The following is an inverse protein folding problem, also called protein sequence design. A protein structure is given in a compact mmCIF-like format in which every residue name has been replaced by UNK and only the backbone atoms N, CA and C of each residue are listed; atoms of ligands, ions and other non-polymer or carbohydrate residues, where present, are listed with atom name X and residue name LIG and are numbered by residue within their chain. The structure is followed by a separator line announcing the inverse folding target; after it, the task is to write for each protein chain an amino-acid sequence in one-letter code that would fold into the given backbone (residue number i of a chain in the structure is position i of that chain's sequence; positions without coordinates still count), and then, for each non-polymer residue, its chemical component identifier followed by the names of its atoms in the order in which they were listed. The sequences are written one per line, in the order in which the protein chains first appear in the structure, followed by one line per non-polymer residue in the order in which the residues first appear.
data_IF_397987662392
#
_entry.id   IF_397987662392
#
_cell.length_a   1.000
_cell.length_b   1.000
_cell.length_c   1.000
_cell.angle_alpha   90.00
_cell.angle_beta   90.00
_cell.angle_gamma   90.00
#
_symmetry.space_group_name_H-M   'P 1'
#
loop_
_entity.id
_entity.type
_entity.pdbx_description
1 polymer ?
#
# COMPACT_ATOMS: atom_id res chain seq x y z
N UNK A 1 27.04 -13.26 -0.12
CA UNK A 1 25.86 -12.45 -0.75
C UNK A 1 26.04 -10.89 -0.37
N UNK A 2 25.33 -10.10 -1.30
CA UNK A 2 25.52 -8.71 -0.89
C UNK A 2 24.45 -7.89 -0.37
N UNK A 3 24.39 -6.83 0.27
CA UNK A 3 23.26 -6.18 1.18
C UNK A 3 22.02 -6.24 0.36
N UNK A 4 21.50 -5.86 -0.69
CA UNK A 4 20.21 -5.79 -1.52
C UNK A 4 20.06 -7.16 -1.68
N UNK A 5 20.42 -8.37 -1.89
CA UNK A 5 19.94 -9.75 -2.03
C UNK A 5 19.63 -10.19 -0.49
N UNK A 6 20.47 -10.20 0.39
CA UNK A 6 19.96 -10.06 2.00
C UNK A 6 18.40 -9.48 2.13
N UNK A 7 18.60 -7.90 2.19
CA UNK A 7 17.39 -7.63 2.67
C UNK A 7 16.21 -8.27 1.22
N UNK A 8 16.35 -8.45 0.19
CA UNK A 8 15.03 -9.29 -0.65
C UNK A 8 14.72 -10.19 0.03
N UNK A 9 15.09 -11.05 0.85
CA UNK A 9 14.86 -12.03 1.19
C UNK A 9 15.03 -12.78 2.69
N UNK A 10 15.51 -10.90 3.40
CA UNK A 10 15.66 -10.94 4.67
C UNK A 10 14.54 -11.46 5.85
N UNK A 11 13.07 -11.78 5.78
CA UNK A 11 11.90 -12.42 5.67
C UNK A 11 12.45 -14.24 5.85
N UNK A 12 12.81 -14.81 4.57
CA UNK A 12 13.22 -16.00 4.76
C UNK A 12 14.35 -16.56 5.50
N UNK A 13 15.19 -15.58 5.55
CA UNK A 13 16.33 -16.15 6.63
C UNK A 13 15.99 -15.43 8.51
N UNK A 14 14.55 -14.46 8.64
CA UNK A 14 14.24 -14.38 9.54
C UNK A 14 13.57 -15.70 10.51
N UNK A 15 12.39 -15.81 9.77
CA UNK A 15 11.27 -16.86 9.74
C UNK A 15 12.21 -18.26 9.81
N UNK A 16 13.52 -18.42 9.38
CA UNK A 16 13.81 -19.77 8.95
C UNK A 16 13.52 -20.71 7.83
N UNK A 17 12.59 -19.77 6.93
CA UNK A 17 12.08 -21.04 5.75
C UNK A 17 13.16 -20.91 4.71
N UNK A 18 14.11 -20.31 4.10
CA UNK A 18 14.85 -20.26 3.57
C UNK A 18 15.71 -21.58 3.56
N UNK A 19 16.37 -22.24 2.16
CA UNK A 19 17.41 -23.07 1.98
C UNK A 19 18.36 -22.94 2.85
N UNK A 20 19.10 -24.49 3.04
CA UNK A 20 20.03 -24.22 3.82
C UNK A 20 21.68 -23.51 3.45
N UNK A 21 21.57 -24.15 2.43
CA UNK A 21 22.84 -23.26 1.40
C UNK A 21 22.80 -21.38 1.26
N UNK A 22 21.40 -21.35 1.07
CA UNK A 22 21.16 -19.49 1.79
C UNK A 22 21.16 -19.14 3.08
N UNK A 23 20.82 -20.17 3.78
CA UNK A 23 21.51 -19.54 5.20
C UNK A 23 22.45 -19.65 5.46
N UNK A 24 23.17 -20.08 4.76
CA UNK A 24 25.03 -20.42 5.39
C UNK A 24 25.12 -18.47 4.92
N UNK A 25 25.29 -18.89 3.79
CA UNK A 25 25.35 -17.53 2.96
C UNK A 25 25.33 -16.25 3.43
N UNK A 26 23.90 -15.83 4.11
CA UNK A 26 23.74 -15.20 4.92
C UNK A 26 24.45 -14.84 6.26
N UNK A 27 24.65 -15.75 7.05
CA UNK A 27 25.48 -15.90 8.40
C UNK A 27 26.98 -15.35 7.82
N UNK A 28 27.34 -15.80 6.93
CA UNK A 28 28.71 -15.71 5.93
C UNK A 28 28.63 -14.11 6.01
N UNK A 29 27.64 -13.47 5.18
CA UNK A 29 27.95 -12.30 5.29
C UNK A 29 27.10 -11.17 6.49
N UNK A 30 26.53 -11.72 7.36
CA UNK A 30 26.61 -10.89 8.73
C UNK A 30 27.99 -10.91 9.66
N UNK A 31 28.67 -11.91 9.52
CA UNK A 31 30.21 -11.71 9.77
C UNK A 31 30.44 -10.38 9.47
N UNK A 32 30.45 -10.49 7.81
CA UNK A 32 31.74 -9.15 7.08
C UNK A 32 30.75 -7.89 7.10
N UNK A 33 29.64 -7.94 8.25
CA UNK A 33 28.40 -6.64 7.03
C UNK A 33 28.25 -5.94 8.77
N UNK A 34 28.62 -4.93 9.16
CA UNK A 34 27.75 -4.31 10.28
C UNK A 34 26.49 -3.21 9.70
N UNK A 35 26.09 -3.03 8.86
CA UNK A 35 25.21 -2.32 8.47
C UNK A 35 24.04 -3.35 8.43
N UNK A 36 24.12 -4.91 7.77
CA UNK A 36 23.18 -5.70 7.48
C UNK A 36 23.26 -6.24 9.40
N UNK A 37 24.05 -6.61 9.89
CA UNK A 37 23.76 -6.94 11.52
C UNK A 37 23.05 -5.74 12.11
N UNK A 38 22.93 -4.93 12.13
CA UNK A 38 22.30 -3.69 13.14
C UNK A 38 21.22 -3.49 12.08
N UNK A 39 20.95 -3.79 11.11
CA UNK A 39 19.55 -4.19 11.05
C UNK A 39 18.90 -5.33 11.32
N UNK A 40 19.47 -6.56 11.05
CA UNK A 40 18.84 -7.60 11.82
C UNK A 40 18.40 -7.46 13.25
N UNK A 41 18.86 -6.67 13.75
CA UNK A 41 18.94 -6.49 15.37
C UNK A 41 17.97 -5.30 15.93
N UNK A 42 18.03 -4.17 14.79
CA UNK A 42 16.59 -3.46 14.98
C UNK A 42 15.38 -4.45 14.56
N UNK A 43 15.04 -5.14 13.81
CA UNK A 43 13.93 -5.69 13.52
C UNK A 43 13.55 -7.02 14.86
N UNK A 44 14.47 -7.55 15.67
CA UNK A 44 14.61 -8.48 16.46
C UNK A 44 14.30 -7.97 18.14
N UNK A 45 14.61 -6.39 17.74
CA UNK A 45 14.50 -5.88 19.39
C UNK A 45 12.85 -5.22 19.27
N UNK A 46 12.43 -4.94 17.69
CA UNK A 46 11.16 -4.56 17.11
C UNK A 46 10.31 -5.55 17.51
N UNK A 47 10.73 -6.90 17.58
CA UNK A 47 9.76 -7.89 17.60
C UNK A 47 8.82 -8.35 18.89
N UNK A 48 10.46 -7.68 19.74
CA UNK A 48 10.31 -8.13 21.29
C UNK A 48 9.81 -7.68 21.80
N UNK A 49 9.88 -6.34 21.47
CA UNK A 49 8.80 -5.33 22.05
C UNK A 49 7.19 -5.52 22.08
N UNK A 50 7.27 -5.56 20.41
CA UNK A 50 5.36 -6.68 20.45
C UNK A 50 5.28 -7.48 21.08
N UNK A 51 5.93 -8.31 21.22
CA UNK A 51 5.56 -9.42 21.93
C UNK A 51 5.32 -9.63 23.17
N UNK A 52 5.92 -8.44 24.16
CA UNK A 52 5.88 -7.96 25.37
C UNK A 52 4.47 -6.82 25.53
N UNK A 53 3.76 -7.62 24.75
CA UNK A 53 2.18 -6.22 24.79
C UNK A 53 1.39 -7.44 25.39
N UNK A 54 0.76 -7.15 26.49
CA UNK A 54 -0.26 -7.92 27.38
C UNK A 54 -1.30 -8.66 25.51
N UNK A 55 -0.79 -10.17 26.07
CA UNK A 55 -1.70 -10.79 25.18
C UNK A 55 -3.10 -10.60 25.30
N UNK A 56 -3.42 -10.92 23.99
CA UNK A 56 -5.17 -10.46 23.81
C UNK A 56 -5.82 -11.93 23.90
N UNK A 57 -6.70 -11.64 24.99
CA UNK A 57 -7.85 -12.20 25.63
C UNK A 57 -8.93 -12.40 24.29
N UNK A 58 -8.75 -13.59 23.85
CA UNK A 58 -9.84 -14.15 22.25
C UNK A 58 -11.06 -14.32 23.39
N UNK A 59 -12.24 -14.42 22.38
CA UNK A 59 -13.44 -15.35 22.88
C UNK A 59 -13.24 -16.66 22.61
N UNK A 60 -13.63 -17.07 24.04
CA UNK A 60 -13.59 -19.07 23.69
C UNK A 60 -14.14 -19.64 22.56
N UNK A 61 -14.76 -19.04 21.43
CA UNK A 61 -15.50 -19.29 20.72
C UNK A 61 -14.41 -19.03 19.45
N UNK A 62 -13.65 -18.22 19.60
CA UNK A 62 -12.56 -17.81 18.68
C UNK A 62 -11.84 -18.53 17.79
N UNK A 63 -11.68 -19.60 18.22
CA UNK A 63 -10.31 -20.79 17.84
C UNK A 63 -11.19 -21.54 16.20
N UNK A 64 -12.24 -22.12 16.96
CA UNK A 64 -13.57 -23.18 16.50
C UNK A 64 -14.18 -21.87 15.10
N UNK A 65 -14.27 -20.21 15.13
CA UNK A 65 -14.90 -19.68 14.32
C UNK A 65 -13.60 -19.69 13.61
N UNK A 66 -12.41 -19.43 13.50
CA UNK A 66 -11.40 -18.91 12.86
C UNK A 66 -11.03 -20.52 11.75
N UNK A 67 -11.01 -21.46 12.29
CA UNK A 67 -10.22 -22.67 12.13
C UNK A 67 -11.38 -22.87 10.59
N UNK A 68 -13.10 -22.89 11.04
CA UNK A 68 -13.88 -22.76 10.08
C UNK A 68 -14.21 -21.76 9.43
N UNK A 69 -13.75 -20.62 9.08
CA UNK A 69 -13.80 -19.42 8.26
C UNK A 69 -12.24 -20.25 7.40
N UNK A 70 -10.64 -20.86 7.91
CA UNK A 70 -9.84 -21.24 7.04
C UNK A 70 -10.30 -22.51 6.11
N UNK A 71 -10.79 -23.34 6.52
CA UNK A 71 -11.06 -24.39 5.86
C UNK A 71 -12.09 -24.04 4.50
N UNK A 72 -13.23 -23.07 5.06
CA UNK A 72 -14.07 -22.53 3.79
C UNK A 72 -13.30 -21.69 2.84
N UNK A 73 -11.96 -21.42 3.52
CA UNK A 73 -11.56 -20.29 2.13
C UNK A 73 -10.90 -21.01 1.05
N UNK A 74 -10.33 -22.21 2.27
CA UNK A 74 -9.41 -23.13 0.93
C UNK A 74 -10.28 -23.61 -0.06
N UNK A 75 -12.03 -24.20 0.98
CA UNK A 75 -13.07 -24.79 -0.26
C UNK A 75 -13.67 -23.97 -1.26
N UNK A 76 -13.39 -22.05 -1.19
CA UNK A 76 -13.54 -20.90 -1.72
C UNK A 76 -12.96 -20.81 -3.16
N UNK A 77 -11.86 -20.94 -2.95
CA UNK A 77 -10.50 -21.06 -4.17
C UNK A 77 -10.66 -22.39 -5.26
N UNK A 78 -11.01 -23.35 -4.01
CA UNK A 78 -11.51 -24.86 -5.07
C UNK A 78 -12.75 -24.88 -5.79
N UNK A 79 -13.72 -24.01 -5.61
CA UNK A 79 -14.77 -24.18 -5.80
C UNK A 79 -14.95 -22.34 -6.91
N UNK A 80 -13.88 -21.99 -7.06
CA UNK A 80 -13.72 -21.02 -8.18
C UNK A 80 -12.86 -21.83 -9.13
N UNK A 81 -13.38 -22.63 -10.38
CA UNK A 81 -12.94 -22.94 -11.35
C UNK A 81 -13.29 -21.93 -12.30
N UNK A 82 -12.53 -21.43 -12.20
CA UNK A 82 -12.35 -20.44 -13.90
C UNK A 82 -11.71 -18.64 -13.06
N UNK A 83 -10.96 -18.53 -12.87
CA UNK A 83 -9.84 -17.78 -13.48
C UNK A 83 -8.22 -17.81 -14.31
N UNK A 84 -7.41 -19.49 -13.49
CA UNK A 84 -6.35 -19.52 -14.29
C UNK A 84 -7.16 -20.29 -15.90
N UNK A 85 -6.77 -19.38 -16.78
CA UNK A 85 -6.20 -19.97 -18.35
C UNK A 85 -7.85 -20.43 -19.02
N UNK A 86 -8.69 -19.59 -19.88
CA UNK A 86 -9.73 -20.36 -20.93
C UNK A 86 -9.10 -18.83 -21.65
N UNK A 87 -8.02 -19.51 -22.71
CA UNK A 87 -8.68 -19.07 -24.55
C UNK A 87 -9.15 -17.83 -25.02
N UNK A 88 -9.17 -16.59 -24.00
CA UNK A 88 -9.40 -15.56 -25.11
C UNK A 88 -8.51 -14.50 -24.01
N UNK A 89 -7.79 -13.74 -24.71
CA UNK A 89 -7.35 -13.12 -25.76
C UNK A 89 -6.17 -12.35 -25.84
N UNK A 90 -5.12 -13.03 -26.27
CA UNK A 90 -4.63 -11.96 -27.26
C UNK A 90 -5.03 -11.13 -28.23
N UNK A 91 -5.97 -11.48 -29.24
CA UNK A 91 -6.75 -10.33 -29.71
C UNK A 91 -6.90 -9.24 -29.22
N UNK A 92 -7.90 -9.61 -27.65
CA UNK A 92 -8.24 -8.08 -27.04
C UNK A 92 -6.82 -7.21 -26.57
N UNK A 93 -6.12 -7.75 -25.75
CA UNK A 93 -4.50 -7.20 -25.53
C UNK A 93 -4.30 -6.51 -26.67
N UNK A 94 -4.33 -7.25 -28.26
CA UNK A 94 -3.58 -6.71 -29.29
C UNK A 94 -4.57 -5.45 -29.83
N UNK A 95 -6.20 -5.73 -29.90
CA UNK A 95 -7.06 -4.87 -29.95
C UNK A 95 -6.73 -3.27 -29.01
N UNK A 96 -6.56 -3.39 -27.61
CA UNK A 96 -6.27 -2.38 -26.54
C UNK A 96 -4.98 -1.65 -27.10
N UNK A 97 -4.30 -2.45 -27.33
CA UNK A 97 -2.84 -1.95 -27.41
C UNK A 97 -2.66 -1.37 -28.44
N UNK A 98 -3.19 -1.28 -30.05
CA UNK A 98 -3.62 -0.75 -30.92
C UNK A 98 -4.62 0.40 -30.93
N UNK A 99 -5.82 0.50 -29.90
CA UNK A 99 -6.51 1.71 -29.59
C UNK A 99 -5.91 2.91 -28.45
N UNK A 100 -4.79 1.97 -27.68
CA UNK A 100 -4.21 3.06 -26.69
C UNK A 100 -2.96 3.45 -27.75
N UNK A 101 -2.56 3.21 -28.48
CA UNK A 101 -0.94 3.59 -29.61
C UNK A 101 -2.03 4.55 -30.62
N UNK A 102 -2.88 4.34 -31.24
CA UNK A 102 -3.72 4.94 -31.64
C UNK A 102 -4.24 6.34 -31.20
N UNK A 103 -4.67 6.39 -29.75
CA UNK A 103 -4.97 7.90 -29.27
C UNK A 103 -3.45 8.46 -28.37
N UNK A 104 -2.54 7.74 -28.64
CA UNK A 104 -1.51 8.27 -28.36
C UNK A 104 -0.73 9.80 -29.18
N UNK A 105 -1.07 8.57 -30.82
CA UNK A 105 -1.04 9.54 -31.58
C UNK A 105 -1.95 10.74 -31.96
N UNK A 106 -3.34 10.43 -31.67
CA UNK A 106 -4.28 11.38 -31.84
C UNK A 106 -3.98 13.22 -31.96
N UNK A 107 -3.39 13.33 -31.05
CA UNK A 107 -2.97 14.47 -30.90
C UNK A 107 -1.59 15.30 -31.96
N UNK A 108 -1.27 14.36 -32.64
CA UNK A 108 -0.20 14.37 -33.65
C UNK A 108 -0.77 15.32 -34.80
N UNK A 109 -1.48 13.97 -34.97
CA UNK A 109 -2.86 14.06 -36.51
C UNK A 109 -3.47 15.17 -36.54
N UNK A 110 -3.97 15.81 -35.49
CA UNK A 110 -4.95 17.14 -35.22
C UNK A 110 -4.29 18.00 -34.89
N UNK A 111 -2.97 18.47 -36.02
CA UNK A 111 -2.21 20.02 -35.82
C UNK A 111 -2.70 20.90 -36.71
N UNK A 112 -4.08 20.85 -37.11
CA UNK A 112 -4.95 22.23 -37.08
C UNK A 112 -5.22 22.63 -36.28
N UNK A 113 -4.06 23.65 -35.25
CA UNK A 113 -4.38 24.32 -34.01
C UNK A 113 -5.31 25.09 -34.25
N UNK A 114 -6.76 25.57 -33.71
CA UNK A 114 -7.36 26.62 -33.96
C UNK A 114 -6.33 27.48 -33.68
N UNK A 115 -6.03 28.63 -34.73
CA UNK A 115 -5.14 29.68 -34.55
C UNK A 115 -6.19 30.95 -33.76
N UNK A 116 -6.47 30.93 -32.90
CA UNK A 116 -6.96 31.86 -31.58
C UNK A 116 -6.38 33.20 -31.79
N UNK A 117 -6.69 34.01 -32.71
CA UNK A 117 -6.05 35.28 -32.39
C UNK A 117 -6.05 35.96 -31.27
N UNK A 118 -5.27 36.16 -30.17
CA UNK A 118 -5.45 36.29 -29.21
C UNK A 118 -5.55 38.11 -29.11
N UNK A 119 -5.74 39.03 -29.12
CA UNK A 119 -5.74 40.68 -28.95
C UNK A 119 -4.46 40.77 -27.86
N UNK A 120 -3.29 41.65 -28.12
CA UNK A 120 -1.81 41.61 -27.09
C UNK A 120 -2.55 42.66 -25.74
N UNK A 121 -2.28 41.43 -24.59
CA UNK A 121 -2.49 42.19 -23.51
C UNK A 121 -1.11 43.48 -22.73
N UNK A 122 -1.44 44.43 -23.42
CA UNK A 122 -0.41 45.46 -22.51
C UNK A 122 -0.25 45.33 -21.65
N UNK A 123 0.92 44.93 -21.29
CA UNK A 123 1.14 44.86 -19.20
C UNK A 123 1.88 46.04 -18.71
N UNK A 124 1.04 47.57 -18.14
CA UNK A 124 1.54 48.32 -17.58
C UNK A 124 2.71 47.62 -16.87
N UNK A 125 3.74 48.28 -16.58
CA UNK A 125 4.88 48.31 -15.62
C UNK A 125 5.11 48.69 -14.67
N UNK A 126 4.24 48.02 -13.11
CA UNK A 126 4.16 49.02 -11.89
C UNK A 126 5.84 49.67 -11.65
N UNK A 127 5.79 50.98 -11.40
CA UNK A 127 7.41 51.23 -10.53
C UNK A 127 7.83 50.54 -10.27
N UNK A 128 8.79 50.52 -9.65
CA UNK A 128 9.96 49.65 -9.23
C UNK A 128 10.22 50.11 -7.20
N UNK A 129 9.51 49.30 -6.50
CA UNK A 129 9.28 49.82 -5.18
C UNK A 129 10.55 49.75 -4.72
N UNK A 130 11.35 50.51 -3.97
CA UNK A 130 12.97 49.92 -3.31
C UNK A 130 12.65 49.14 -2.34
N UNK A 131 12.91 47.87 -2.49
CA UNK A 131 12.79 46.55 -1.54
C UNK A 131 14.07 47.44 0.07
N UNK A 132 13.21 47.76 0.90
CA UNK A 132 13.80 47.47 2.12
C UNK A 132 14.10 46.20 2.16
N UNK A 133 15.47 46.23 2.80
CA UNK A 133 16.36 45.20 3.30
C UNK A 133 16.00 45.22 5.03
N UNK A 134 14.96 44.93 5.59
CA UNK A 134 14.67 44.38 6.32
C UNK A 134 15.23 43.75 7.21
N UNK A 135 16.24 43.09 8.76
CA UNK A 135 17.08 42.19 8.59
C UNK A 135 15.80 41.33 9.41
N UNK A 136 16.54 40.13 9.03
CA UNK A 136 15.89 38.55 10.32
C UNK A 136 14.53 38.31 10.90
N UNK A 137 13.67 38.28 10.18
CA UNK A 137 12.76 37.43 10.65
C UNK A 137 13.17 35.78 10.55
N UNK A 138 13.95 35.00 11.24
CA UNK A 138 14.26 33.84 10.87
C UNK A 138 12.97 33.22 10.39
N UNK A 139 13.08 32.13 9.04
CA UNK A 139 12.73 31.30 8.66
C UNK A 139 12.38 30.22 9.51
N UNK A 140 11.52 30.18 10.47
CA UNK A 140 10.47 28.68 10.80
C UNK A 140 10.06 28.32 9.87
N UNK A 141 11.07 27.45 8.98
CA UNK A 141 10.47 26.30 8.63
C UNK A 141 9.66 25.53 9.68
N UNK A 142 8.23 25.43 9.34
CA UNK A 142 7.34 24.94 9.69
C UNK A 142 7.83 23.63 9.64
N UNK A 143 8.92 22.76 10.35
CA UNK A 143 8.73 21.11 10.18
C UNK A 143 7.60 20.54 10.36
N UNK A 144 7.32 19.63 9.00
CA UNK A 144 5.88 19.49 9.15
C UNK A 144 6.25 18.15 10.75
N UNK A 145 5.26 18.27 11.72
CA UNK A 145 4.86 17.93 12.96
C UNK A 145 4.94 16.39 12.82
N UNK A 146 6.02 15.86 13.07
CA UNK A 146 5.61 14.34 13.00
C UNK A 146 5.11 13.69 14.47
N UNK A 147 4.15 14.63 15.01
CA UNK A 147 3.26 14.38 15.71
C UNK A 147 2.39 13.48 15.02
N UNK A 148 2.32 12.47 14.72
CA UNK A 148 1.45 11.04 13.99
C UNK A 148 0.45 10.90 15.79
N UNK A 149 -0.85 11.32 15.80
CA UNK A 149 -1.41 11.39 16.46
C UNK A 149 -1.92 10.30 17.33
N UNK A 150 -1.63 10.08 18.48
CA UNK A 150 -1.91 9.25 18.68
C UNK A 150 -3.35 8.31 18.55
N UNK A 151 -4.23 8.92 18.37
CA UNK A 151 -5.48 8.55 17.99
C UNK A 151 -5.65 8.18 16.27
N UNK A 152 -4.46 7.53 15.49
CA UNK A 152 -4.49 7.01 14.35
C UNK A 152 -4.09 5.72 14.45
N UNK A 153 -3.97 5.16 15.73
CA UNK A 153 -4.02 3.80 16.37
C UNK A 153 -4.73 3.04 17.19
N UNK A 154 -5.40 4.19 17.53
CA UNK A 154 -6.99 4.16 18.17
C UNK A 154 -7.78 3.76 16.99
N UNK A 155 -8.97 3.02 17.32
CA UNK A 155 -9.75 2.40 16.05
C UNK A 155 -9.10 2.02 15.31
N UNK A 156 -8.18 1.80 14.87
CA UNK A 156 -6.76 0.94 13.59
C UNK A 156 -7.79 -0.22 12.85
N UNK A 157 -8.17 -0.80 13.95
CA UNK A 157 -9.40 -2.09 13.51
C UNK A 157 -10.26 -1.56 12.87
N UNK A 158 -11.25 -0.55 13.26
CA UNK A 158 -12.26 -0.22 12.32
C UNK A 158 -12.08 0.10 10.97
N UNK A 159 -11.00 0.72 10.94
CA UNK A 159 -10.65 1.42 9.58
C UNK A 159 -10.39 -0.31 8.65
N UNK A 160 -9.01 -0.81 9.23
CA UNK A 160 -8.77 -2.07 8.55
C UNK A 160 -9.74 -2.55 8.03
N UNK A 161 -10.86 -2.68 9.08
CA UNK A 161 -12.35 -3.80 8.92
C UNK A 161 -12.74 -3.26 7.85
N UNK A 162 -13.37 -1.85 7.60
CA UNK A 162 -13.84 -1.45 6.53
C UNK A 162 -13.39 -1.17 5.15
N UNK A 163 -12.30 -1.37 5.06
CA UNK A 163 -11.38 -1.30 3.74
C UNK A 163 -10.96 -2.86 3.28
N UNK A 164 -11.44 -3.86 4.33
CA UNK A 164 -11.10 -5.11 4.30
C UNK A 164 -12.42 -5.40 3.11
N UNK A 165 -12.07 -6.53 1.60
CA UNK A 165 -13.18 -7.19 1.31
C UNK A 165 -14.54 -7.82 2.29
N UNK A 166 -13.35 -8.25 3.51
CA UNK A 166 -13.98 -8.79 4.60
C UNK A 166 -15.69 -8.21 5.06
N UNK A 167 -15.71 -6.78 5.05
CA UNK A 167 -16.58 -6.20 5.04
C UNK A 167 -17.77 -5.73 4.20
N UNK A 168 -17.56 -6.24 2.68
CA UNK A 168 -19.00 -6.27 2.00
C UNK A 168 -20.03 -7.26 2.14
N UNK A 169 -19.54 -8.30 2.77
CA UNK A 169 -20.87 -9.08 3.04
C UNK A 169 -21.45 -8.95 4.53
N UNK A 170 -21.63 -8.00 4.77
CA UNK A 170 -22.60 -7.91 6.22
C UNK A 170 -23.59 -6.56 6.22
N UNK A 171 -23.03 -6.46 5.17
CA UNK A 171 -24.20 -5.02 4.70
C UNK A 171 -25.91 -5.20 4.25
N UNK A 172 -25.51 -6.57 4.07
CA UNK A 172 -27.26 -6.26 3.11
C UNK A 172 -28.17 -7.82 3.49
N UNK A 173 -27.76 -7.50 4.61
CA UNK A 173 -29.64 -8.71 5.36
C UNK A 173 -29.94 -8.58 6.40
N UNK A 174 -30.43 -7.21 6.30
CA UNK A 174 -31.37 -6.36 7.74
C UNK A 174 -33.08 -5.81 6.80
N UNK A 175 -33.57 -6.84 6.13
CA UNK A 175 -34.91 -6.26 5.80
C UNK A 175 -35.79 -7.08 6.73
N UNK A 176 -35.73 -6.23 8.38
CA UNK A 176 -36.96 -6.39 9.21
C UNK A 176 -38.54 -6.76 8.43
N UNK A 177 -38.60 -8.47 9.12
CA UNK A 177 -39.57 -8.60 8.55
C UNK A 177 -40.47 -9.00 9.93
N UNK A 178 -41.45 -7.66 9.84
CA UNK A 178 -42.36 -6.96 10.69
C UNK A 178 -43.44 -8.11 10.64
N UNK A 179 -43.70 -9.28 12.10
CA UNK A 179 -44.57 -10.08 12.19
C UNK A 179 -45.80 -9.05 12.81
N UNK A 180 -46.91 -8.67 12.13
CA UNK A 180 -48.38 -7.98 13.33
C UNK A 180 -48.90 -9.55 13.61
N UNK A 181 -49.39 -9.77 15.26
CA UNK A 181 -49.95 -10.04 15.47
C UNK A 181 -50.71 -9.53 16.05
N UNK A 182 -52.14 -8.80 15.99
CA UNK A 182 -53.51 -8.73 16.88
C UNK A 182 -54.62 -8.53 15.77
#
# INVERSE_FOLDING_TARGET
MNCPQFLERFSDYYDRTGEDAFLAAVEEHLDGCEECRRYVEVVRRGSELLHAFPQLEVSDDFEPRLRHRIYHIEDGDALTPGSAGSGTTTVTALVMAVLVTAAAWSPALRASAPEVELSPIVVSRPEARPLGLRPSQRLLLAAPSTAVPRHIWDGSHALLYRYSPLSGSHGRDEVVRRAGLQ
#
